data_IF_391655935593
#
_entry.id   IF_391655935593
#
_cell.length_a   1.000
_cell.length_b   1.000
_cell.length_c   1.000
_cell.angle_alpha   90.00
_cell.angle_beta   90.00
_cell.angle_gamma   90.00
#
_symmetry.space_group_name_H-M   'P 1'
#
loop_
_entity.id
_entity.type
_entity.pdbx_description
1 polymer ?
#
# COMPACT_ATOMS: atom_id res chain seq x y z
N UNK A 1 1.12 -19.27 -11.75
CA UNK A 1 2.16 -19.82 -11.73
C UNK A 1 3.94 -19.21 -11.14
N UNK A 2 4.14 -18.14 -11.94
CA UNK A 2 5.53 -17.46 -11.56
C UNK A 2 5.15 -16.60 -10.08
N UNK A 3 3.87 -16.17 -9.92
CA UNK A 3 4.03 -14.57 -9.39
C UNK A 3 4.02 -15.21 -7.75
N UNK A 4 4.13 -15.94 -7.29
CA UNK A 4 4.35 -16.58 -6.19
C UNK A 4 5.67 -16.91 -6.10
N UNK A 5 6.65 -17.65 -6.54
CA UNK A 5 7.83 -17.29 -6.82
C UNK A 5 8.45 -15.80 -6.84
N UNK A 6 7.91 -15.30 -7.79
CA UNK A 6 8.68 -13.44 -7.66
C UNK A 6 8.37 -12.98 -6.57
N UNK A 7 7.27 -12.98 -5.70
CA UNK A 7 6.84 -12.53 -4.69
C UNK A 7 8.12 -12.90 -3.60
N UNK A 8 8.14 -14.06 -3.34
CA UNK A 8 9.10 -14.54 -2.02
C UNK A 8 10.78 -14.51 -2.23
N UNK A 9 11.19 -14.55 -3.50
CA UNK A 9 12.52 -13.74 -3.92
C UNK A 9 12.29 -12.37 -3.74
N UNK A 10 11.55 -11.55 -4.51
CA UNK A 10 11.57 -9.70 -4.06
C UNK A 10 11.83 -9.93 -2.54
N UNK A 11 10.93 -10.55 -1.68
CA UNK A 11 11.02 -9.96 -0.43
C UNK A 11 12.25 -10.91 0.26
N UNK A 12 12.77 -12.00 0.22
CA UNK A 12 13.81 -11.83 0.38
C UNK A 12 15.16 -10.92 0.20
N UNK A 13 15.06 -10.75 -1.16
CA UNK A 13 15.95 -10.15 -1.77
C UNK A 13 16.01 -8.36 -0.65
N UNK A 14 14.46 -8.24 -0.40
CA UNK A 14 14.55 -7.04 0.02
C UNK A 14 15.04 -6.80 1.10
N UNK A 15 14.45 -7.91 2.16
CA UNK A 15 14.98 -8.11 3.82
C UNK A 15 16.64 -8.10 3.84
N UNK A 16 17.82 -9.15 2.48
CA UNK A 16 18.75 -9.21 2.94
C UNK A 16 19.40 -7.55 2.88
N UNK A 17 19.16 -6.88 1.77
CA UNK A 17 19.02 -5.40 1.50
C UNK A 17 19.08 -4.31 2.37
N UNK A 18 17.57 -4.08 3.23
CA UNK A 18 17.51 -3.81 3.78
C UNK A 18 18.77 -3.77 5.43
N UNK A 19 18.67 -5.45 5.95
CA UNK A 19 19.47 -5.67 6.82
C UNK A 19 21.03 -4.98 6.50
N UNK A 20 21.66 -5.25 4.87
CA UNK A 20 23.11 -4.61 4.75
C UNK A 20 23.03 -3.32 5.17
N UNK A 21 21.88 -2.62 4.48
CA UNK A 21 21.65 -0.89 5.08
C UNK A 21 21.63 -0.38 6.41
N UNK A 22 21.00 -0.97 7.16
CA UNK A 22 20.91 -0.87 8.08
C UNK A 22 22.29 -0.94 8.92
N UNK A 23 22.74 -1.97 8.71
CA UNK A 23 24.32 -2.29 9.34
C UNK A 23 25.50 -1.06 9.03
N UNK A 24 25.40 -0.78 7.51
CA UNK A 24 25.81 -0.07 7.10
C UNK A 24 25.70 1.92 7.42
N UNK A 25 24.45 1.69 7.73
CA UNK A 25 24.20 2.94 8.44
C UNK A 25 24.51 3.32 10.00
N UNK A 26 24.54 2.12 10.72
CA UNK A 26 24.26 2.10 11.82
C UNK A 26 25.40 1.90 12.48
N UNK A 27 26.25 1.69 11.37
CA UNK A 27 28.01 1.82 11.44
C UNK A 27 28.76 2.81 11.27
N UNK A 28 27.98 3.76 10.32
CA UNK A 28 28.82 4.54 9.51
C UNK A 28 28.15 6.47 10.95
N UNK A 29 27.21 5.90 11.27
CA UNK A 29 26.41 7.29 12.07
C UNK A 29 26.12 7.06 13.36
N UNK A 30 26.34 8.25 14.46
CA UNK A 30 25.60 7.69 15.39
C UNK A 30 24.10 7.90 15.60
N UNK A 31 23.64 7.28 16.73
CA UNK A 31 21.91 7.54 16.80
C UNK A 31 21.71 9.03 16.88
N UNK A 32 22.26 9.81 17.08
CA UNK A 32 21.71 11.49 17.08
C UNK A 32 22.12 12.42 15.79
N UNK A 33 23.47 11.62 15.09
CA UNK A 33 23.39 12.01 13.44
C UNK A 33 22.29 11.25 12.47
N UNK A 34 21.79 10.23 12.76
CA UNK A 34 20.72 9.46 12.03
C UNK A 34 19.38 10.05 12.57
N UNK A 35 19.47 10.43 13.89
CA UNK A 35 17.82 11.37 13.95
C UNK A 35 17.86 12.62 13.33
N UNK A 36 18.85 13.43 13.36
CA UNK A 36 19.24 14.67 12.84
C UNK A 36 19.07 14.56 11.09
N UNK A 37 19.44 13.73 10.70
CA UNK A 37 19.61 13.24 8.73
C UNK A 37 18.75 12.44 8.69
N UNK A 38 17.36 12.33 9.09
CA UNK A 38 16.29 11.32 9.38
C UNK A 38 15.94 10.96 7.23
N UNK A 39 15.96 12.63 7.05
CA UNK A 39 15.13 12.24 5.40
C UNK A 39 16.23 12.02 4.66
N UNK A 40 17.32 11.96 4.85
CA UNK A 40 18.86 11.39 3.78
C UNK A 40 19.92 10.62 4.72
N UNK A 41 18.96 9.68 5.44
CA UNK A 41 20.19 9.27 6.58
C UNK A 41 21.70 8.02 5.72
N UNK A 42 20.73 7.62 4.89
CA UNK A 42 21.59 7.08 3.96
C UNK A 42 22.36 7.86 2.84
N UNK A 43 22.76 8.66 2.99
CA UNK A 43 23.45 9.38 1.94
C UNK A 43 24.36 10.42 3.07
N UNK A 44 23.64 10.62 4.16
CA UNK A 44 24.45 11.44 5.24
C UNK A 44 25.68 9.95 5.40
N UNK A 45 24.88 8.89 5.65
CA UNK A 45 25.99 7.65 6.33
C UNK A 45 27.24 7.29 4.88
N UNK A 46 27.02 7.73 3.52
CA UNK A 46 28.18 7.37 2.58
C UNK A 46 28.65 8.70 2.82
N UNK A 47 29.15 10.06 3.35
CA UNK A 47 29.75 10.70 3.27
C UNK A 47 31.03 10.19 4.46
N UNK A 48 31.51 9.76 5.04
CA UNK A 48 32.66 9.10 6.01
C UNK A 48 33.23 8.39 5.36
N UNK A 49 32.96 7.25 4.49
CA UNK A 49 33.01 6.59 3.26
C UNK A 49 33.60 7.29 1.68
N UNK A 50 32.94 7.43 1.43
CA UNK A 50 33.16 7.95 -0.06
C UNK A 50 32.80 9.74 -0.46
N UNK A 51 33.06 10.47 1.11
CA UNK A 51 32.96 11.77 0.73
C UNK A 51 31.74 12.57 0.44
N UNK A 52 31.89 13.85 -0.15
CA UNK A 52 30.86 14.61 -0.48
C UNK A 52 30.49 14.01 -1.77
N UNK A 53 31.35 13.65 -2.66
CA UNK A 53 31.27 12.62 -4.29
C UNK A 53 30.00 11.53 -3.93
N UNK A 54 30.54 11.01 -2.80
CA UNK A 54 29.69 9.77 -2.75
C UNK A 54 27.91 10.39 -1.96
N UNK A 55 28.45 11.36 -1.32
CA UNK A 55 27.22 11.93 -1.11
C UNK A 55 25.50 12.28 -2.10
N UNK A 56 26.38 13.05 -2.63
CA UNK A 56 25.74 13.61 -3.98
C UNK A 56 25.28 12.42 -4.81
N UNK A 57 25.89 11.62 -4.90
CA UNK A 57 25.68 9.91 -6.16
C UNK A 57 24.39 9.43 -5.48
N UNK A 58 24.42 9.19 -3.83
CA UNK A 58 23.57 8.25 -3.39
C UNK A 58 22.21 9.01 -3.82
N UNK A 59 22.38 10.14 -3.21
CA UNK A 59 21.03 11.50 -3.58
C UNK A 59 20.61 11.38 -4.85
N UNK A 60 21.30 11.45 -6.14
CA UNK A 60 21.03 11.26 -7.19
C UNK A 60 20.37 9.94 -7.06
N UNK A 61 20.78 8.77 -7.04
CA UNK A 61 20.16 7.45 -7.17
C UNK A 61 18.69 7.53 -6.67
N UNK A 62 19.08 7.98 -5.24
CA UNK A 62 17.39 7.75 -4.41
C UNK A 62 16.44 8.61 -4.53
N UNK A 63 16.79 9.98 -5.63
CA UNK A 63 15.51 10.65 -6.38
C UNK A 63 15.31 9.86 -7.93
N UNK A 64 15.83 9.27 -8.82
CA UNK A 64 15.71 8.38 -9.69
C UNK A 64 14.66 7.13 -9.04
N UNK A 65 14.80 6.33 -7.95
CA UNK A 65 14.59 5.45 -7.44
C UNK A 65 13.24 5.80 -7.07
N UNK A 66 12.72 6.91 -6.32
CA UNK A 66 11.54 7.24 -5.56
C UNK A 66 10.86 7.57 -6.57
N UNK A 67 11.18 8.37 -7.67
CA UNK A 67 10.64 8.88 -8.56
C UNK A 67 9.80 7.65 -9.26
N UNK A 68 10.73 6.76 -9.96
CA UNK A 68 10.23 5.60 -10.89
C UNK A 68 9.21 5.02 -9.87
N UNK A 69 9.85 4.76 -8.63
CA UNK A 69 8.91 3.85 -7.39
C UNK A 69 7.24 4.08 -7.99
N UNK A 70 7.58 5.59 -7.43
CA UNK A 70 6.01 6.54 -6.89
C UNK A 70 5.16 6.56 -8.67
N UNK A 71 5.95 6.36 -9.76
CA UNK A 71 5.38 6.76 -10.98
C UNK A 71 4.63 5.24 -11.14
N UNK A 72 5.37 4.31 -11.17
CA UNK A 72 4.70 2.61 -11.25
C UNK A 72 3.39 2.57 -10.80
N UNK A 73 3.78 2.64 -9.26
CA UNK A 73 2.58 2.49 -8.45
C UNK A 73 0.92 3.40 -8.74
N UNK A 74 1.32 4.77 -8.85
CA UNK A 74 0.44 5.68 -9.97
C UNK A 74 -0.08 4.60 -10.78
N UNK A 75 0.55 4.48 -11.65
CA UNK A 75 -0.26 3.91 -13.33
C UNK A 75 -0.53 2.48 -12.39
N UNK A 76 -0.43 1.55 -11.79
CA UNK A 76 -0.51 0.49 -11.10
C UNK A 76 -1.80 0.69 -10.30
N UNK A 77 -2.06 1.65 -9.82
CA UNK A 77 -3.08 1.55 -8.65
C UNK A 77 -4.35 2.47 -9.78
N UNK A 78 -3.83 3.18 -10.70
CA UNK A 78 -5.27 3.72 -11.35
C UNK A 78 -5.85 2.49 -12.70
N UNK A 79 -4.55 1.85 -12.81
CA UNK A 79 -5.40 0.90 -13.61
C UNK A 79 -6.36 -0.43 -12.72
N UNK A 80 -6.05 -0.58 -11.56
CA UNK A 80 -6.85 -1.39 -10.52
C UNK A 80 -8.05 -0.22 -10.60
N UNK A 81 -7.78 0.62 -10.02
CA UNK A 81 -9.35 1.15 -9.83
C UNK A 81 -10.29 1.56 -11.36
N UNK A 82 -9.61 1.79 -12.27
CA UNK A 82 -10.16 1.33 -13.43
C UNK A 82 -11.32 0.50 -13.86
N UNK A 83 -10.43 -0.49 -13.56
CA UNK A 83 -10.88 -2.40 -13.67
C UNK A 83 -11.70 -2.82 -13.41
N UNK A 84 -12.08 -1.52 -11.36
CA UNK A 84 -13.03 -1.80 -10.63
C UNK A 84 -14.27 -1.47 -10.96
N UNK A 85 -14.03 0.28 -11.70
CA UNK A 85 -14.87 0.95 -11.98
C UNK A 85 -15.47 0.53 -13.30
N UNK A 86 -14.96 -0.18 -14.20
CA UNK A 86 -15.36 -0.73 -14.96
C UNK A 86 -16.85 -2.09 -14.25
N UNK A 87 -16.28 -2.67 -13.61
CA UNK A 87 -16.79 -3.97 -12.59
C UNK A 87 -17.89 -3.28 -11.99
N UNK A 88 -18.41 -2.20 -11.96
CA UNK A 88 -19.29 -1.22 -11.36
C UNK A 88 -19.15 -1.12 -9.40
N UNK A 89 -18.01 -1.75 -9.26
CA UNK A 89 -17.95 -1.77 -7.59
C UNK A 89 -17.10 -0.69 -7.34
N UNK A 90 -16.73 0.36 -8.06
CA UNK A 90 -16.67 2.12 -7.42
C UNK A 90 -17.49 2.90 -8.19
N UNK A 91 -18.11 4.03 -7.18
CA UNK A 91 -18.78 4.74 -7.98
C UNK A 91 -17.80 5.96 -8.69
N UNK A 92 -17.76 6.15 -9.92
CA UNK A 92 -17.28 6.77 -10.62
C UNK A 92 -17.73 8.13 -11.05
N UNK A 93 -17.52 9.30 -11.01
CA UNK A 93 -17.98 10.63 -12.00
C UNK A 93 -17.24 10.90 -12.66
N UNK A 94 -17.43 11.42 -13.60
CA UNK A 94 -16.55 11.99 -14.58
C UNK A 94 -16.15 13.16 -14.72
N UNK A 95 -16.96 14.19 -13.57
CA UNK A 95 -16.55 15.68 -13.02
C UNK A 95 -16.07 16.81 -13.93
N UNK A 96 -16.86 16.27 -15.66
CA UNK A 96 -16.23 17.63 -16.85
C UNK A 96 -15.16 16.99 -17.27
N UNK A 97 -14.00 15.95 -16.46
CA UNK A 97 -13.24 15.68 -17.53
C UNK A 97 -12.63 15.03 -19.22
N UNK A 98 -12.38 15.06 -20.18
CA UNK A 98 -11.73 14.76 -20.84
C UNK A 98 -10.54 13.80 -20.93
N UNK A 99 -11.38 12.43 -21.65
CA UNK A 99 -10.75 11.56 -21.17
C UNK A 99 -11.00 10.19 -20.95
N UNK A 100 -10.34 9.14 -20.65
CA UNK A 100 -10.82 7.32 -19.85
C UNK A 100 -10.90 7.77 -18.57
N UNK A 101 -11.41 6.28 -18.20
CA UNK A 101 -11.64 6.25 -16.73
C UNK A 101 -10.28 5.99 -15.89
N UNK A 102 -9.75 5.42 -16.84
CA UNK A 102 -8.09 5.46 -16.27
C UNK A 102 -7.51 7.03 -15.70
N UNK A 103 -7.42 8.01 -16.66
CA UNK A 103 -6.85 9.15 -16.59
C UNK A 103 -7.64 9.78 -15.20
N UNK A 104 -9.09 9.88 -15.04
CA UNK A 104 -10.05 10.11 -13.96
C UNK A 104 -9.19 9.77 -13.09
N UNK A 105 -9.10 8.49 -12.51
CA UNK A 105 -8.63 7.75 -11.35
C UNK A 105 -7.23 8.38 -11.25
N UNK A 106 -6.64 8.42 -11.84
CA UNK A 106 -4.68 8.76 -12.31
C UNK A 106 -4.49 10.31 -11.59
N UNK A 107 -5.56 11.18 -11.96
CA UNK A 107 -6.13 12.45 -11.51
C UNK A 107 -6.45 12.15 -10.27
N UNK A 108 -7.48 11.53 -9.61
CA UNK A 108 -8.16 11.58 -8.43
C UNK A 108 -6.58 10.83 -7.42
N UNK A 109 -6.25 9.99 -7.83
CA UNK A 109 -5.29 9.54 -7.15
C UNK A 109 -4.05 10.37 -6.80
N UNK A 110 -3.42 10.55 -7.64
CA UNK A 110 -2.56 12.10 -7.59
C UNK A 110 -2.81 13.58 -6.66
N UNK A 111 -3.90 13.63 -6.92
CA UNK A 111 -4.64 15.11 -6.11
C UNK A 111 -5.06 14.16 -4.64
N UNK A 112 -5.48 13.34 -4.15
CA UNK A 112 -5.28 12.65 -2.99
C UNK A 112 -3.84 12.61 -2.52
N UNK A 113 -3.15 11.87 -3.12
CA UNK A 113 -1.67 11.35 -2.38
C UNK A 113 -0.99 13.36 -2.07
N UNK A 114 -1.43 13.73 -3.20
CA UNK A 114 -0.63 15.10 -3.07
C UNK A 114 -1.12 16.30 -2.01
N UNK A 115 -2.39 15.89 -1.62
CA UNK A 115 -3.11 16.80 -0.79
C UNK A 115 -2.28 16.21 0.85
N UNK A 116 -2.28 14.83 1.24
CA UNK A 116 -2.09 14.43 2.33
C UNK A 116 -0.33 14.31 1.84
N UNK A 117 -0.01 14.77 1.29
CA UNK A 117 1.94 14.62 1.22
C UNK A 117 1.72 16.67 2.19
N UNK A 118 0.79 17.41 1.68
CA UNK A 118 0.91 18.71 1.98
C UNK A 118 0.42 18.41 3.89
N UNK A 119 -0.69 18.02 3.95
CA UNK A 119 -1.49 17.94 5.37
C UNK A 119 -0.49 16.73 6.32
N UNK A 120 0.18 16.19 6.29
CA UNK A 120 0.73 15.39 7.40
C UNK A 120 2.10 15.49 6.45
N UNK A 121 3.06 14.97 7.82
CA UNK A 121 4.54 14.73 7.75
C UNK A 121 4.97 13.34 7.38
N UNK A 122 5.62 12.84 6.69
CA UNK A 122 6.23 11.61 6.45
C UNK A 122 6.05 10.53 7.29
N UNK A 123 6.11 11.11 8.47
CA UNK A 123 6.19 10.01 9.91
C UNK A 123 4.32 9.15 9.94
N UNK A 124 3.70 10.63 9.91
CA UNK A 124 2.69 10.09 9.99
C UNK A 124 1.83 9.68 9.01
N UNK A 125 2.14 9.96 7.59
CA UNK A 125 1.77 8.53 6.59
C UNK A 125 1.97 8.18 5.85
N UNK A 126 3.67 7.73 6.95
CA UNK A 126 4.15 6.10 6.69
C UNK A 126 3.80 5.22 7.81
N UNK A 127 3.29 5.52 8.96
CA UNK A 127 2.15 5.29 10.09
C UNK A 127 0.91 4.56 9.79
N UNK A 128 0.05 5.86 9.27
CA UNK A 128 -0.97 5.72 8.92
C UNK A 128 -1.22 4.25 7.66
N UNK A 129 0.09 4.23 6.16
CA UNK A 129 -0.57 3.34 5.62
C UNK A 129 -0.03 2.11 6.28
N UNK A 130 1.03 1.90 7.14
CA UNK A 130 1.16 0.31 8.02
C UNK A 130 -0.34 -0.12 8.82
N UNK A 131 -0.83 0.86 9.36
CA UNK A 131 -2.34 0.64 9.95
C UNK A 131 -3.49 0.32 8.72
N UNK A 132 -3.33 0.83 7.46
CA UNK A 132 -4.43 0.03 6.13
C UNK A 132 -3.98 -0.98 5.72
N UNK A 133 -2.64 -1.02 5.57
CA UNK A 133 -1.87 -2.65 5.05
C UNK A 133 -2.07 -3.49 6.39
N UNK A 134 -1.93 -3.66 7.29
CA UNK A 134 -2.06 -4.30 8.23
C UNK A 134 -3.25 -4.90 8.31
N UNK A 135 -4.46 -3.98 9.02
CA UNK A 135 -5.84 -4.46 8.47
C UNK A 135 -6.68 -4.70 7.49
N UNK A 136 -5.85 -4.29 6.12
CA UNK A 136 -6.60 -4.88 4.92
C UNK A 136 -5.97 -6.57 4.81
N UNK A 137 -4.42 -6.86 5.09
CA UNK A 137 -4.14 -8.06 4.97
C UNK A 137 -4.63 -8.85 6.48
N UNK A 138 -5.29 -8.48 7.42
CA UNK A 138 -5.95 -9.41 8.28
C UNK A 138 -7.52 -9.71 7.66
N UNK A 139 -8.19 -8.83 6.92
CA UNK A 139 -9.57 -8.64 6.62
C UNK A 139 -9.19 -10.15 5.23
N UNK A 140 -8.06 -9.82 4.31
CA UNK A 140 -7.90 -10.39 3.47
C UNK A 140 -7.75 -12.01 3.65
N UNK A 141 -6.52 -12.34 4.75
CA UNK A 141 -6.81 -13.30 5.46
C UNK A 141 -7.93 -13.73 5.99
N UNK A 142 -8.49 -13.29 6.63
CA UNK A 142 -9.63 -13.83 7.28
C UNK A 142 -10.85 -14.10 6.19
N UNK A 143 -10.96 -13.16 5.24
CA UNK A 143 -12.14 -13.15 3.94
C UNK A 143 -11.69 -15.18 3.31
N UNK A 144 -10.20 -14.79 2.88
CA UNK A 144 -9.46 -16.14 2.22
C UNK A 144 -10.05 -17.95 3.39
N UNK A 145 -9.86 -17.40 4.79
CA UNK A 145 -9.64 -18.61 5.21
C UNK A 145 -11.42 -19.04 6.06
N UNK A 146 -12.23 -18.14 5.67
CA UNK A 146 -13.86 -18.09 5.67
C UNK A 146 -14.43 -18.53 4.70
N UNK A 147 -14.25 -17.59 3.43
CA UNK A 147 -15.36 -17.83 1.74
C UNK A 147 -14.41 -18.79 1.21
N UNK A 148 -13.40 -18.51 0.69
CA UNK A 148 -12.71 -19.09 -0.33
C UNK A 148 -11.28 -20.05 -0.18
N UNK A 149 -11.21 -20.49 1.47
CA UNK A 149 -10.42 -21.48 1.25
C UNK A 149 -10.42 -23.11 0.85
N UNK A 150 -11.33 -23.57 0.25
CA UNK A 150 -11.98 -24.62 -0.13
C UNK A 150 -11.75 -24.25 -2.10
N UNK A 151 -11.63 -23.20 -2.89
CA UNK A 151 -11.68 -22.65 -3.79
C UNK A 151 -9.92 -22.52 -4.01
N UNK A 152 -9.15 -21.83 -3.15
CA UNK A 152 -8.14 -21.57 -3.13
C UNK A 152 -7.16 -22.54 -2.90
N UNK A 153 -7.40 -23.89 -2.18
CA UNK A 153 -6.64 -24.84 -1.68
C UNK A 153 -5.77 -24.10 -0.28
N UNK A 154 -6.23 -23.39 0.31
CA UNK A 154 -4.78 -22.78 1.15
C UNK A 154 -4.89 -23.24 2.60
N UNK A 155 -3.87 -23.25 3.07
CA UNK A 155 -3.85 -24.17 4.20
C UNK A 155 -3.85 -23.35 5.34
N UNK A 156 -5.00 -23.21 6.16
CA UNK A 156 -5.76 -22.90 7.14
C UNK A 156 -4.65 -22.40 8.66
N UNK A 157 -3.57 -23.78 8.59
CA UNK A 157 -2.08 -23.25 9.41
C UNK A 157 -1.50 -21.98 9.05
N UNK A 158 -1.17 -21.89 7.89
CA UNK A 158 -0.51 -20.52 7.33
C UNK A 158 -1.26 -19.63 7.75
N UNK A 159 -2.47 -19.45 7.11
CA UNK A 159 -3.79 -18.15 6.99
C UNK A 159 -3.44 -17.48 8.62
N UNK A 160 -4.05 -18.85 9.42
CA UNK A 160 -3.89 -18.48 10.65
C UNK A 160 -2.86 -17.98 11.43
N UNK A 161 -1.51 -18.74 11.10
CA UNK A 161 -0.35 -17.89 11.41
C UNK A 161 0.06 -16.30 10.87
N UNK A 162 -0.18 -15.79 10.00
CA UNK A 162 -0.12 -14.84 9.46
C UNK A 162 -1.21 -13.92 9.94
N UNK A 163 -2.48 -14.47 9.84
CA UNK A 163 -3.27 -13.47 10.77
C UNK A 163 -2.84 -12.79 11.96
N UNK A 164 -2.06 -13.74 13.07
CA UNK A 164 -1.84 -13.63 14.37
C UNK A 164 -0.77 -12.56 14.53
N UNK A 165 0.21 -13.14 13.42
CA UNK A 165 1.46 -12.10 13.25
C UNK A 165 0.73 -10.79 12.85
N UNK A 166 -0.42 -10.68 12.08
CA UNK A 166 0.00 -9.33 11.80
C UNK A 166 -1.10 -8.74 12.94
N UNK A 167 -2.00 -9.07 13.65
CA UNK A 167 -2.51 -8.94 14.92
C UNK A 167 -1.35 -8.58 16.19
N UNK A 168 -0.40 -9.17 16.43
CA UNK A 168 0.36 -8.72 17.20
C UNK A 168 1.57 -7.64 16.80
N UNK A 169 1.72 -7.52 15.35
CA UNK A 169 2.45 -5.75 14.85
C UNK A 169 1.65 -5.10 14.87
N UNK A 170 0.78 -5.36 14.32
CA UNK A 170 -0.52 -3.91 15.00
C UNK A 170 -0.67 -3.65 16.15
N UNK A 171 -1.42 -4.56 16.98
CA UNK A 171 -1.18 -4.41 18.56
C UNK A 171 0.33 -3.52 18.92
N UNK A 172 1.37 -4.04 18.67
CA UNK A 172 2.40 -3.28 18.90
C UNK A 172 2.76 -1.93 18.81
N UNK A 173 2.58 -1.62 17.38
CA UNK A 173 2.61 -0.97 16.81
C UNK A 173 1.73 0.30 16.80
N UNK A 174 0.35 -0.26 17.58
CA UNK A 174 -0.79 0.54 18.00
C UNK A 174 -0.17 1.11 19.53
N UNK A 175 0.44 -0.06 20.19
CA UNK A 175 0.81 0.52 21.64
C UNK A 175 1.87 1.52 21.13
N UNK A 176 2.91 1.49 20.64
CA UNK A 176 3.74 2.67 20.53
C UNK A 176 3.52 3.54 19.84
N UNK A 177 2.48 3.93 18.95
CA UNK A 177 2.12 5.02 18.26
C UNK A 177 1.65 5.83 19.53
N UNK A 178 0.30 4.95 20.22
CA UNK A 178 -0.16 5.40 20.95
C UNK A 178 0.43 6.70 22.56
N UNK A 179 1.85 6.31 22.80
CA UNK A 179 2.97 7.06 23.64
C UNK A 179 3.38 7.74 22.52
N UNK A 180 3.56 7.56 21.27
CA UNK A 180 4.54 9.12 20.81
C UNK A 180 3.29 9.72 19.89
N UNK A 181 2.99 9.51 19.23
CA UNK A 181 1.58 10.16 18.08
C UNK A 181 0.45 9.36 18.47
N UNK A 182 -0.53 10.39 19.67
CA UNK A 182 -1.58 9.34 19.43
C UNK A 182 -2.75 9.79 18.61
N UNK A 183 -2.03 11.12 17.86
CA UNK A 183 -3.54 11.70 16.83
C UNK A 183 -3.32 10.61 16.33
N UNK A 184 -2.25 10.30 14.92
CA UNK A 184 -2.09 8.98 14.19
C UNK A 184 -2.85 7.89 14.32
N UNK A 185 -2.87 7.23 15.60
CA UNK A 185 -3.96 6.27 16.10
C UNK A 185 -5.48 6.11 15.62
N UNK A 186 -5.55 8.09 16.01
CA UNK A 186 -7.02 8.54 16.12
C UNK A 186 -7.43 8.76 14.36
N UNK A 187 -6.72 9.24 14.06
CA UNK A 187 -6.65 9.36 12.39
C UNK A 187 -6.84 8.12 11.23
N UNK A 188 -5.78 6.86 11.71
CA UNK A 188 -6.18 5.68 10.91
C UNK A 188 -7.45 4.92 11.43
N UNK A 189 -7.69 5.02 13.06
CA UNK A 189 -9.06 4.92 13.59
C UNK A 189 -10.09 5.13 12.91
N UNK A 190 -10.31 6.62 12.76
CA UNK A 190 -11.51 7.42 11.52
C UNK A 190 -11.29 6.71 10.24
N UNK A 191 -10.28 6.96 9.55
CA UNK A 191 -10.71 6.59 8.13
C UNK A 191 -10.47 4.90 7.95
N UNK A 192 -10.16 3.93 8.82
CA UNK A 192 -10.95 2.75 8.74
C UNK A 192 -12.39 2.92 8.52
N UNK A 193 -12.79 3.34 9.95
CA UNK A 193 -14.13 3.08 10.27
C UNK A 193 -15.07 4.12 8.92
N UNK A 194 -14.31 5.29 8.32
CA UNK A 194 -14.84 6.13 7.26
C UNK A 194 -15.04 5.03 6.36
N UNK A 195 -14.34 4.04 6.06
CA UNK A 195 -13.91 3.47 4.26
C UNK A 195 -15.22 2.21 4.95
N UNK A 196 -15.24 1.65 5.78
CA UNK A 196 -15.92 0.44 6.30
C UNK A 196 -17.41 0.71 6.09
N UNK A 197 -17.74 2.28 6.68
CA UNK A 197 -19.30 2.70 6.63
C UNK A 197 -19.22 3.12 5.42
N UNK A 198 -19.03 3.90 4.40
CA UNK A 198 -18.48 4.07 2.95
C UNK A 198 -18.67 2.44 1.71
N UNK A 199 -18.34 1.70 2.43
CA UNK A 199 -18.46 0.33 1.49
C UNK A 199 -19.60 -0.06 1.73
N UNK A 200 -20.28 -0.15 3.39
CA UNK A 200 -21.43 -0.33 3.71
C UNK A 200 -22.65 0.18 2.86
N UNK A 201 -22.60 1.45 3.34
CA UNK A 201 -23.17 2.55 2.40
C UNK A 201 -23.61 2.24 1.26
N UNK A 202 -22.28 2.06 0.53
CA UNK A 202 -22.55 1.62 -0.68
C UNK A 202 -22.98 0.56 -1.57
N UNK A 203 -22.98 -0.89 -0.67
CA UNK A 203 -23.21 -2.22 -1.13
C UNK A 203 -24.62 -1.99 -0.80
N UNK A 204 -25.14 -1.46 0.57
CA UNK A 204 -26.46 -1.52 0.99
C UNK A 204 -27.37 -1.11 -0.06
N UNK A 205 -26.96 -0.01 -1.02
CA UNK A 205 -27.44 0.74 -1.45
C UNK A 205 -27.85 0.23 -3.17
N UNK A 206 -26.45 -0.44 -3.24
CA UNK A 206 -26.22 -1.49 -4.30
C UNK A 206 -26.88 -2.88 -4.73
N UNK A 207 -27.85 -3.13 -3.83
CA UNK A 207 -28.24 -4.83 -3.55
C UNK A 207 -29.42 -5.17 -4.44
N UNK A 208 -29.99 -4.14 -5.30
CA UNK A 208 -29.83 -4.86 -6.97
C UNK A 208 -29.40 -5.08 -8.07
N UNK A 209 -28.61 -6.22 -8.00
CA UNK A 209 -28.34 -6.96 -9.34
C UNK A 209 -27.20 -6.32 -9.98
N UNK A 210 -26.62 -7.65 -10.81
CA UNK A 210 -27.19 -8.09 -11.68
C UNK A 210 -27.18 -9.70 -11.36
N UNK A 211 -28.53 -10.43 -11.84
CA UNK A 211 -28.26 -11.90 -12.22
C UNK A 211 -27.35 -12.35 -13.31
N UNK A 212 -26.80 -13.44 -13.24
CA UNK A 212 -26.13 -13.96 -14.35
C UNK A 212 -26.02 -13.43 -15.65
N UNK A 213 -25.83 -13.25 -16.91
CA UNK A 213 -25.40 -13.78 -17.73
C UNK A 213 -26.57 -14.49 -18.47
N UNK A 214 -27.57 -14.09 -18.95
CA UNK A 214 -28.46 -15.70 -19.67
C UNK A 214 -27.06 -16.11 -20.75
N UNK A 215 -27.35 -16.89 -21.20
CA UNK A 215 -26.85 -17.86 -22.14
C UNK A 215 -28.17 -17.55 -23.58
N UNK A 216 -27.75 -16.19 -24.29
CA UNK A 216 -28.32 -16.01 -25.25
C UNK A 216 -27.58 -17.13 -25.96
N UNK A 217 -27.52 -18.18 -26.31
CA UNK A 217 -27.53 -18.99 -27.63
C UNK A 217 -28.47 -19.08 -28.22
N UNK A 218 -28.37 -17.83 -29.54
CA UNK A 218 -29.48 -17.64 -30.49
C UNK A 218 -28.64 -17.17 -31.76
N UNK A 219 -28.28 -18.44 -32.58
CA UNK A 219 -28.54 -18.28 -34.05
C UNK A 219 -27.70 -17.01 -35.13
N UNK A 220 -26.63 -18.75 -35.43
CA UNK A 220 -26.34 -19.22 -37.22
C UNK A 220 -26.91 -17.86 -37.77
N UNK A 221 -26.31 -17.36 -38.90
CA UNK A 221 -26.83 -16.30 -40.02
C UNK A 221 -25.16 -16.00 -40.85
N UNK A 222 -25.03 -16.71 -41.40
CA UNK A 222 -23.56 -16.53 -42.35
C UNK A 222 -22.87 -14.87 -42.66
#
# INVERSE_FOLDING_TARGET
KNVGRTIMISIAVCIVIYLLVAVAVGSSLSISEIVEARDYSLAAAARPALGELGFYFTVAIAIAATTSGVIASVFAVSRMLAMLTDMKMIPHSHFGMSGGIRSHMLVYTVVIAGTLAVLFDLSRIASLGAFFYLVMDMLVHWGVLRHLRKEVGARATILLTALAADGVVLAAFTAAKLRSDPAVVAYAAIGIVAVFVGEWIYLSRNSEAPASPEDDGSGEKR
#
